data_IF_082446498062
#
_entry.id   IF_082446498062
#
_cell.length_a   1.000
_cell.length_b   1.000
_cell.length_c   1.000
_cell.angle_alpha   90.00
_cell.angle_beta   90.00
_cell.angle_gamma   90.00
#
_symmetry.space_group_name_H-M   'P 1'
#
loop_
_entity.id
_entity.type
_entity.pdbx_description
1 polymer ?
#
# COMPACT_ATOMS: atom_id res chain seq x y z
N UNK A 1 13.99 -54.98 60.74
CA UNK A 1 12.58 -55.29 59.94
C UNK A 1 12.66 -54.88 58.01
N UNK A 2 12.69 -56.19 57.66
CA UNK A 2 13.06 -56.12 56.43
C UNK A 2 12.50 -55.39 55.45
N UNK A 3 13.29 -54.11 54.19
CA UNK A 3 13.03 -53.56 53.07
C UNK A 3 12.83 -54.39 52.15
N UNK A 4 11.67 -54.13 51.61
CA UNK A 4 11.77 -55.21 50.02
C UNK A 4 12.41 -54.11 49.13
N UNK A 5 13.67 -54.38 47.95
CA UNK A 5 13.44 -53.52 46.88
C UNK A 5 12.84 -53.91 46.23
N UNK A 6 12.30 -53.15 45.20
CA UNK A 6 11.52 -53.16 43.43
C UNK A 6 12.18 -52.80 42.49
N UNK A 7 12.68 -53.97 41.91
CA UNK A 7 13.29 -53.58 40.43
C UNK A 7 12.61 -52.60 39.38
N UNK A 8 14.11 -51.33 39.16
CA UNK A 8 12.75 -50.82 37.71
C UNK A 8 12.56 -51.56 36.53
N UNK A 9 11.94 -51.53 35.77
CA UNK A 9 11.42 -51.41 34.75
C UNK A 9 11.77 -50.86 33.25
N UNK A 10 12.67 -51.64 32.33
CA UNK A 10 13.02 -51.40 31.12
C UNK A 10 12.24 -50.62 30.54
N UNK A 11 12.32 -49.73 29.99
CA UNK A 11 11.86 -48.99 29.71
C UNK A 11 11.83 -49.49 27.90
N UNK A 12 11.25 -49.74 27.06
CA UNK A 12 11.11 -50.13 25.73
C UNK A 12 11.13 -49.02 25.30
N UNK A 13 12.19 -48.95 23.75
CA UNK A 13 12.84 -47.80 23.26
C UNK A 13 11.22 -47.51 22.31
N UNK A 14 10.67 -46.68 22.45
CA UNK A 14 9.74 -46.13 21.00
C UNK A 14 10.62 -46.12 19.72
N UNK A 15 10.33 -46.50 18.92
CA UNK A 15 10.99 -45.65 17.22
C UNK A 15 10.11 -44.85 16.93
N UNK A 16 10.44 -43.57 17.19
CA UNK A 16 10.32 -42.32 16.56
C UNK A 16 9.89 -43.13 14.97
N UNK A 17 8.90 -42.71 14.61
CA UNK A 17 8.98 -42.56 12.72
C UNK A 17 8.81 -41.24 12.70
N UNK A 18 9.95 -41.07 12.03
CA UNK A 18 10.58 -39.69 11.06
C UNK A 18 9.41 -39.36 10.19
N UNK A 19 8.65 -38.40 10.64
CA UNK A 19 7.33 -38.28 9.45
C UNK A 19 8.63 -37.76 8.42
N UNK A 20 7.63 -38.23 7.17
CA UNK A 20 8.13 -38.26 5.21
C UNK A 20 8.44 -36.39 5.68
N UNK A 21 8.88 -35.35 5.33
CA UNK A 21 8.15 -34.02 4.79
C UNK A 21 7.71 -34.16 3.69
N UNK A 22 6.63 -33.79 3.33
CA UNK A 22 5.64 -33.86 2.38
C UNK A 22 6.48 -33.03 1.09
N UNK A 23 6.67 -34.28 0.35
CA UNK A 23 7.40 -33.45 -1.28
C UNK A 23 6.73 -32.18 -1.94
N UNK A 24 7.14 -31.35 -2.09
CA UNK A 24 6.12 -30.82 -3.46
C UNK A 24 5.41 -31.39 -4.19
N UNK A 25 4.07 -31.81 -4.96
CA UNK A 25 3.41 -32.04 -5.85
C UNK A 25 3.81 -32.69 -6.76
N UNK A 26 4.08 -34.03 -7.22
CA UNK A 26 4.89 -34.14 -8.33
C UNK A 26 4.55 -33.34 -9.73
N UNK A 27 3.27 -33.10 -10.06
CA UNK A 27 2.94 -32.32 -11.17
C UNK A 27 3.58 -30.76 -11.31
N UNK A 28 4.00 -29.86 -10.34
CA UNK A 28 4.51 -28.66 -10.32
C UNK A 28 6.42 -28.65 -10.71
N UNK A 29 7.01 -30.19 -10.37
CA UNK A 29 8.47 -30.48 -10.33
C UNK A 29 8.10 -30.52 -12.06
N UNK A 30 7.70 -31.63 -12.64
CA UNK A 30 7.62 -31.82 -13.66
C UNK A 30 7.29 -30.92 -14.77
N UNK A 31 6.61 -29.91 -14.42
CA UNK A 31 6.00 -29.03 -14.86
C UNK A 31 7.61 -28.50 -15.11
N UNK A 32 8.32 -28.09 -13.94
CA UNK A 32 9.16 -26.88 -13.93
C UNK A 32 10.44 -27.73 -14.91
N UNK A 33 10.85 -28.80 -14.86
CA UNK A 33 11.55 -29.84 -15.75
C UNK A 33 11.30 -29.74 -17.34
N UNK A 34 10.23 -30.11 -17.47
CA UNK A 34 9.84 -29.73 -18.42
C UNK A 34 9.48 -28.61 -19.71
N UNK A 35 9.84 -27.36 -18.89
CA UNK A 35 9.68 -26.04 -19.48
C UNK A 35 10.88 -25.47 -19.65
N UNK A 36 12.20 -26.36 -18.91
CA UNK A 36 13.51 -25.96 -19.73
C UNK A 36 13.90 -26.09 -21.25
N UNK A 37 12.91 -26.82 -21.77
CA UNK A 37 13.37 -27.32 -23.51
C UNK A 37 12.32 -26.72 -24.48
N UNK A 38 11.27 -26.39 -24.13
CA UNK A 38 10.71 -25.70 -25.19
C UNK A 38 9.89 -23.90 -25.03
N UNK A 39 9.90 -23.51 -25.65
CA UNK A 39 9.46 -22.20 -25.88
C UNK A 39 9.68 -20.83 -24.63
N UNK A 40 9.32 -19.80 -24.96
CA UNK A 40 8.85 -18.69 -23.90
C UNK A 40 7.80 -19.22 -22.59
N UNK A 41 8.02 -20.06 -21.97
CA UNK A 41 6.90 -20.36 -20.71
C UNK A 41 6.83 -18.94 -20.08
N UNK A 42 5.35 -18.35 -20.20
CA UNK A 42 4.39 -17.20 -19.77
C UNK A 42 4.55 -17.81 -17.95
N UNK A 43 5.05 -16.43 -17.55
CA UNK A 43 4.89 -16.85 -15.93
C UNK A 43 3.92 -15.90 -15.36
N UNK A 44 2.72 -16.76 -14.29
CA UNK A 44 1.34 -16.10 -14.42
C UNK A 44 2.08 -15.25 -12.79
N UNK A 45 1.69 -13.82 -12.58
CA UNK A 45 2.17 -13.58 -11.54
C UNK A 45 0.48 -12.56 -11.17
N UNK A 46 0.96 -13.08 -9.63
CA UNK A 46 -0.81 -13.06 -8.69
C UNK A 46 -0.56 -11.38 -8.06
N UNK A 47 -0.55 -10.18 -8.23
CA UNK A 47 -0.67 -9.10 -7.46
C UNK A 47 -2.05 -9.05 -6.28
N UNK A 48 -1.50 -9.30 -5.25
CA UNK A 48 -2.68 -9.31 -3.89
C UNK A 48 -2.63 -7.92 -3.67
N UNK A 49 -3.90 -6.87 -3.89
CA UNK A 49 -4.15 -5.77 -3.51
C UNK A 49 -5.68 -5.61 -2.43
N UNK A 50 -5.47 -4.74 -1.42
CA UNK A 50 -6.40 -4.82 -0.37
C UNK A 50 -7.24 -3.39 -0.17
N UNK A 51 -6.62 -2.11 -0.76
CA UNK A 51 -6.94 -0.98 -0.75
C UNK A 51 -6.84 -0.12 -1.70
N UNK A 52 -7.32 0.98 -2.30
CA UNK A 52 -7.11 1.93 -3.19
C UNK A 52 -5.59 2.17 -2.94
N UNK A 53 -5.39 2.88 -2.03
CA UNK A 53 -3.98 3.98 -2.15
C UNK A 53 -3.12 2.57 -2.36
N UNK A 54 -2.94 1.13 -1.65
CA UNK A 54 -1.66 0.32 -2.00
C UNK A 54 -2.12 -0.15 -3.82
N UNK A 55 -3.18 -0.21 -4.31
CA UNK A 55 -3.62 -0.22 -5.79
C UNK A 55 -3.29 1.11 -6.86
N UNK A 56 -3.28 1.55 -6.24
CA UNK A 56 -2.40 3.22 -6.56
C UNK A 56 -0.95 3.58 -6.65
N UNK A 57 -0.32 2.74 -6.18
CA UNK A 57 1.33 2.31 -5.80
C UNK A 57 1.92 1.16 -6.93
N UNK A 58 0.65 0.23 -6.83
CA UNK A 58 1.08 -1.25 -7.42
C UNK A 58 1.01 -0.41 -9.25
N UNK A 59 0.37 0.36 -9.57
CA UNK A 59 -0.49 0.24 -11.47
C UNK A 59 0.63 0.35 -12.17
N UNK A 60 1.80 0.86 -11.86
CA UNK A 60 2.78 0.83 -12.95
C UNK A 60 3.43 -0.41 -13.00
N UNK A 61 3.69 -1.51 -11.83
CA UNK A 61 4.11 -2.59 -11.51
C UNK A 61 3.22 -3.47 -12.79
N UNK A 62 2.06 -3.32 -12.06
CA UNK A 62 1.09 -4.18 -12.96
C UNK A 62 1.14 -3.76 -14.47
N UNK A 63 1.17 -2.65 -14.92
CA UNK A 63 1.37 -2.03 -16.52
C UNK A 63 2.88 -2.77 -17.00
N UNK A 64 3.71 -2.78 -15.87
CA UNK A 64 5.19 -2.76 -16.65
C UNK A 64 4.90 -5.10 -16.90
N UNK A 65 3.92 -5.56 -15.68
CA UNK A 65 4.08 -7.25 -16.32
C UNK A 65 3.06 -7.58 -17.42
N UNK A 66 2.22 -6.58 -17.40
CA UNK A 66 0.86 -6.85 -18.32
C UNK A 66 1.46 -6.48 -20.04
N UNK A 67 2.58 -5.67 -19.96
CA UNK A 67 3.57 -5.47 -21.13
C UNK A 67 4.22 -5.80 -21.62
N UNK A 68 4.51 -6.95 -20.17
CA UNK A 68 6.03 -8.09 -20.04
C UNK A 68 5.81 -8.73 -21.04
N UNK A 69 6.60 -9.11 -22.20
CA UNK A 69 6.89 -10.80 -22.43
C UNK A 69 7.09 -11.65 -21.81
N UNK A 70 6.10 -12.60 -21.99
CA UNK A 70 6.60 -13.67 -21.28
C UNK A 70 6.02 -13.79 -19.69
N UNK A 71 5.10 -12.33 -19.77
CA UNK A 71 4.48 -12.59 -18.38
C UNK A 71 2.89 -12.87 -18.36
N UNK A 72 2.15 -12.74 -17.20
CA UNK A 72 0.77 -12.93 -17.21
C UNK A 72 0.32 -12.62 -16.03
N UNK A 73 -0.01 -11.45 -16.16
CA UNK A 73 -0.77 -10.22 -15.06
C UNK A 73 -2.11 -11.14 -14.73
N UNK A 74 -2.09 -11.43 -13.13
CA UNK A 74 -3.63 -11.77 -12.28
C UNK A 74 -3.82 -10.93 -11.21
N UNK A 75 -4.63 -10.53 -11.01
CA UNK A 75 -4.93 -9.29 -10.21
C UNK A 75 -6.52 -10.29 -9.03
N UNK A 76 -5.69 -10.24 -7.93
CA UNK A 76 -6.70 -10.66 -6.50
C UNK A 76 -7.35 -9.47 -5.73
N UNK A 77 -8.06 -9.00 -5.80
CA UNK A 77 -8.90 -7.97 -5.05
C UNK A 77 -9.27 -8.66 -3.59
N UNK A 78 -8.82 -7.73 -2.68
CA UNK A 78 -9.69 -8.25 -1.18
C UNK A 78 -9.52 -7.13 -0.33
N UNK A 79 -9.94 -7.22 1.17
CA UNK A 79 -9.90 -6.35 1.80
C UNK A 79 -10.96 -5.08 1.60
N UNK A 80 -10.50 -3.84 1.99
CA UNK A 80 -11.04 -2.62 2.06
C UNK A 80 -11.85 -2.29 0.18
N UNK A 81 -11.39 -3.23 -0.52
CA UNK A 81 -12.03 -2.92 -2.11
C UNK A 81 -12.98 -3.58 -2.13
N UNK A 82 -13.75 -4.30 -1.41
CA UNK A 82 -14.68 -5.37 -1.21
C UNK A 82 -15.89 -4.92 -0.43
N UNK A 83 -15.46 -3.67 0.34
CA UNK A 83 -16.22 -3.53 1.63
C UNK A 83 -17.03 -1.99 0.77
N UNK A 84 -18.62 -1.75 0.51
CA UNK A 84 -19.51 -0.80 0.56
C UNK A 84 -19.14 0.42 1.22
N UNK A 85 -18.45 0.58 2.75
CA UNK A 85 -18.67 1.20 3.61
C UNK A 85 -16.98 2.10 3.00
N UNK A 86 -16.18 1.92 2.55
CA UNK A 86 -14.44 2.05 2.01
C UNK A 86 -15.02 2.45 0.57
N UNK A 87 -16.33 2.60 -0.17
CA UNK A 87 -16.28 3.30 -1.26
C UNK A 87 -16.17 1.61 -2.42
N UNK A 88 -16.20 0.52 -1.99
CA UNK A 88 -15.97 -0.18 -3.27
C UNK A 88 -15.33 -0.14 -4.28
N UNK A 89 -13.56 0.11 -3.82
CA UNK A 89 -13.05 0.72 -4.44
C UNK A 89 -12.31 -0.17 -5.95
N UNK A 90 -12.79 -1.29 -5.42
CA UNK A 90 -12.53 -2.24 -6.70
C UNK A 90 -12.98 -2.13 -7.96
N UNK A 91 -14.21 -1.48 -7.83
CA UNK A 91 -14.45 -0.43 -9.16
C UNK A 91 -13.64 0.24 -9.87
N UNK A 92 -12.73 0.98 -9.03
CA UNK A 92 -11.71 1.24 -10.02
C UNK A 92 -10.42 0.69 -10.63
N UNK A 93 -10.76 -0.46 -9.94
CA UNK A 93 -9.52 -1.22 -10.95
C UNK A 93 -10.26 -1.82 -12.12
N UNK A 94 -11.66 -2.14 -11.92
CA UNK A 94 -11.95 -2.67 -13.11
C UNK A 94 -12.14 -1.43 -14.18
N UNK A 95 -12.63 -0.16 -14.06
CA UNK A 95 -12.56 0.91 -14.81
C UNK A 95 -11.21 0.74 -15.25
N UNK A 96 -10.00 0.98 -14.59
CA UNK A 96 -8.81 0.72 -15.65
C UNK A 96 -7.99 -0.51 -16.54
N UNK A 97 -9.48 -1.24 -16.40
CA UNK A 97 -8.98 -1.79 -17.65
C UNK A 97 -8.21 -3.26 -17.01
N UNK A 98 -8.54 -3.57 -15.66
CA UNK A 98 -7.47 -4.88 -15.48
C UNK A 98 -8.42 -5.68 -15.23
N UNK A 99 -8.55 -6.75 -15.64
CA UNK A 99 -9.43 -8.38 -14.72
C UNK A 99 -8.92 -8.56 -13.74
N UNK A 100 -9.80 -8.91 -12.81
CA UNK A 100 -10.15 -9.19 -11.39
C UNK A 100 -10.66 -10.92 -11.71
N UNK A 101 -9.28 -10.99 -11.48
CA UNK A 101 -9.14 -12.74 -11.57
C UNK A 101 -10.09 -13.31 -10.46
N UNK A 102 -9.65 -12.84 -9.28
CA UNK A 102 -10.35 -13.36 -7.78
C UNK A 102 -10.93 -12.00 -7.20
N UNK A 103 -11.55 -12.28 -6.32
CA UNK A 103 -12.64 -11.58 -5.08
C UNK A 103 -12.37 -12.53 -3.77
N UNK A 104 -11.51 -12.10 -3.01
CA UNK A 104 -11.17 -12.84 -1.63
C UNK A 104 -11.98 -11.92 -0.50
N UNK A 105 -12.83 -11.97 0.17
CA UNK A 105 -13.51 -11.52 1.13
C UNK A 105 -12.77 -11.81 2.43
N UNK A 106 -12.07 -10.46 2.88
CA UNK A 106 -10.87 -10.90 4.18
C UNK A 106 -12.35 -10.08 5.68
N UNK A 107 -11.71 -9.15 5.67
CA UNK A 107 -12.62 -8.31 6.83
C UNK A 107 -14.00 -8.02 6.72
N UNK A 108 -14.69 -7.85 7.51
CA UNK A 108 -16.48 -7.29 7.60
C UNK A 108 -16.02 -5.71 7.84
N UNK A 109 -15.21 -5.14 8.10
CA UNK A 109 -14.78 -4.05 8.45
C UNK A 109 -15.40 -3.03 9.53
N UNK A 110 -15.67 -4.07 10.84
CA UNK A 110 -15.74 -3.82 12.17
C UNK A 110 -14.16 -3.41 12.63
N UNK A 111 -14.39 -2.14 13.38
CA UNK A 111 -13.07 -1.93 14.21
C UNK A 111 -12.90 -2.56 15.37
N UNK A 112 -12.89 -3.71 15.05
CA UNK A 112 -12.59 -4.71 16.37
C UNK A 112 -10.54 -5.67 16.00
N UNK A 113 -10.15 -5.94 17.07
CA UNK A 113 -8.71 -6.75 16.82
C UNK A 113 -9.69 -8.00 16.08
N UNK A 114 -10.41 -8.76 16.70
CA UNK A 114 -10.71 -10.07 15.77
C UNK A 114 -11.38 -10.31 14.80
N UNK A 115 -11.56 -8.74 13.90
CA UNK A 115 -12.15 -8.95 12.55
C UNK A 115 -10.65 -9.05 11.85
N UNK A 116 -10.06 -8.33 12.30
CA UNK A 116 -8.79 -8.40 11.69
C UNK A 116 -7.62 -9.77 11.60
N UNK A 117 -7.66 -10.42 12.68
CA UNK A 117 -7.44 -11.91 12.62
C UNK A 117 -7.80 -12.89 12.11
N UNK A 118 -9.96 -12.65 12.20
CA UNK A 118 -10.30 -14.03 10.93
C UNK A 118 -10.28 -13.35 9.66
N UNK A 119 -10.28 -12.14 9.53
CA UNK A 119 -10.37 -11.63 7.78
C UNK A 119 -8.62 -11.95 7.48
N UNK A 120 -7.63 -12.05 8.49
CA UNK A 120 -6.07 -12.36 7.81
C UNK A 120 -6.50 -14.28 7.74
N UNK A 121 -7.30 -14.97 8.38
CA UNK A 121 -7.22 -16.43 8.06
C UNK A 121 -8.52 -16.57 7.02
N UNK A 122 -9.80 -15.92 6.73
CA UNK A 122 -10.14 -16.09 5.21
C UNK A 122 -9.18 -15.56 4.65
N UNK A 123 -8.79 -15.19 4.32
CA UNK A 123 -7.69 -14.27 3.31
C UNK A 123 -6.80 -15.26 3.20
N UNK A 124 -5.95 -15.22 3.66
CA UNK A 124 -5.00 -16.67 3.72
C UNK A 124 -5.79 -17.81 2.70
N UNK A 125 -6.71 -18.31 3.25
CA UNK A 125 -7.61 -19.65 2.47
C UNK A 125 -7.90 -19.41 1.22
N UNK A 126 -8.58 -18.32 0.70
CA UNK A 126 -9.25 -17.63 0.01
C UNK A 126 -8.21 -17.58 -1.00
N UNK A 127 -7.09 -16.93 -0.88
CA UNK A 127 -6.06 -16.41 -1.85
C UNK A 127 -5.16 -17.77 -2.07
N UNK A 128 -4.71 -18.63 -1.03
CA UNK A 128 -4.00 -20.26 -1.44
C UNK A 128 -5.39 -20.82 -2.30
N UNK A 129 -6.38 -21.04 -2.63
CA UNK A 129 -7.63 -21.84 -3.43
C UNK A 129 -7.25 -21.46 -4.82
N UNK A 130 -7.17 -19.72 -4.71
CA UNK A 130 -6.89 -18.99 -6.42
C UNK A 130 -5.80 -19.51 -6.60
N UNK A 131 -5.25 -19.30 -5.87
CA UNK A 131 -3.21 -19.39 -6.36
C UNK A 131 -2.90 -20.83 -6.65
N UNK A 132 -3.62 -21.88 -6.73
CA UNK A 132 -3.39 -23.47 -6.42
C UNK A 132 -4.50 -23.45 -8.06
N UNK A 133 -5.79 -22.80 -8.43
CA UNK A 133 -6.54 -23.05 -9.19
C UNK A 133 -5.79 -22.68 -10.28
N UNK A 134 -5.56 -21.47 -10.33
CA UNK A 134 -4.98 -20.56 -11.26
C UNK A 134 -3.66 -20.77 -12.05
N UNK A 135 -3.40 -21.81 -11.04
CA UNK A 135 -1.49 -22.06 -11.11
C UNK A 135 -0.70 -21.00 -11.57
N UNK A 136 -0.40 -20.16 -10.37
CA UNK A 136 0.64 -18.74 -10.48
C UNK A 136 1.67 -19.21 -9.90
N UNK A 137 2.32 -18.92 -10.66
CA UNK A 137 3.82 -18.58 -10.23
C UNK A 137 4.53 -18.29 -9.60
N UNK A 138 4.22 -16.75 -9.23
CA UNK A 138 4.82 -15.59 -8.75
C UNK A 138 3.99 -15.08 -7.83
N UNK A 139 3.99 -14.74 -6.47
CA UNK A 139 2.93 -13.88 -5.90
C UNK A 139 3.53 -12.61 -5.56
N UNK A 140 3.08 -11.59 -6.09
CA UNK A 140 3.65 -9.67 -5.38
C UNK A 140 2.41 -9.62 -4.21
N UNK A 141 3.02 -8.98 -3.83
CA UNK A 141 2.99 -8.41 -2.44
C UNK A 141 3.45 -7.06 -1.71
N UNK A 142 2.86 -5.87 -1.51
CA UNK A 142 2.89 -4.51 -1.04
C UNK A 142 3.11 -3.89 0.36
N UNK A 143 4.00 -3.50 0.55
CA UNK A 143 3.93 -2.76 1.93
C UNK A 143 4.02 -4.12 3.52
N UNK A 144 2.75 -3.39 4.54
CA UNK A 144 2.82 -3.92 5.49
C UNK A 144 1.86 -4.12 6.42
N UNK A 145 0.38 -4.62 5.26
CA UNK A 145 -1.07 -4.26 5.62
C UNK A 145 -1.24 -5.85 5.82
N UNK A 146 -2.01 -6.52 6.54
CA UNK A 146 -2.71 -7.81 6.72
C UNK A 146 -2.86 -8.08 5.11
N UNK A 147 -3.71 -7.40 4.10
CA UNK A 147 -3.33 -8.26 2.64
C UNK A 147 -2.72 -8.98 2.51
N UNK A 148 -1.24 -7.87 2.29
CA UNK A 148 0.02 -8.43 2.05
C UNK A 148 0.41 -9.34 2.93
N UNK A 149 0.31 -10.16 4.12
CA UNK A 149 0.61 -10.82 5.21
C UNK A 149 0.00 -11.98 4.41
N UNK A 150 -1.95 -12.29 4.33
CA UNK A 150 -2.60 -12.89 3.45
C UNK A 150 -2.19 -13.27 2.51
N UNK A 151 -1.33 -12.29 1.47
CA UNK A 151 -0.71 -12.87 0.11
C UNK A 151 0.64 -13.24 0.01
N UNK A 152 1.50 -13.15 1.28
CA UNK A 152 2.61 -14.41 1.30
C UNK A 152 2.83 -15.25 2.33
N UNK A 153 1.70 -15.31 2.93
CA UNK A 153 1.57 -16.64 3.94
C UNK A 153 0.69 -17.52 2.65
N UNK A 154 -0.21 -17.18 1.80
CA UNK A 154 -0.80 -18.04 0.99
C UNK A 154 0.74 -18.96 0.10
N UNK A 155 1.13 -17.54 -0.65
CA UNK A 155 2.20 -17.95 -1.52
C UNK A 155 3.09 -18.69 -1.01
N UNK A 156 3.54 -18.43 0.52
CA UNK A 156 4.91 -19.29 0.94
C UNK A 156 4.40 -20.53 1.09
N UNK A 157 3.03 -20.62 1.50
CA UNK A 157 2.74 -22.07 2.42
C UNK A 157 2.09 -23.07 1.00
N UNK A 158 1.81 -22.38 -0.04
CA UNK A 158 1.52 -23.22 -1.62
C UNK A 158 2.75 -23.24 -2.36
N UNK A 159 3.95 -23.34 -1.60
CA UNK A 159 5.26 -23.13 -2.82
C UNK A 159 4.91 -22.35 -3.92
N UNK A 160 4.68 -21.23 -3.94
CA UNK A 160 4.68 -20.28 -5.09
C UNK A 160 5.66 -18.90 -4.43
N UNK A 161 6.66 -18.29 -5.58
CA UNK A 161 7.75 -17.55 -5.23
C UNK A 161 7.21 -16.51 -4.89
N UNK A 162 7.21 -16.07 -3.50
CA UNK A 162 6.38 -14.31 -3.23
C UNK A 162 7.76 -13.21 -3.24
N UNK A 163 6.96 -12.32 -3.87
CA UNK A 163 7.63 -10.92 -4.04
C UNK A 163 7.60 -9.84 -3.69
N UNK A 164 8.04 -9.24 -2.76
CA UNK A 164 7.73 -8.25 -1.02
C UNK A 164 8.45 -6.79 -2.08
N UNK A 165 7.54 -6.10 -2.37
CA UNK A 165 7.51 -4.48 -2.42
C UNK A 165 7.51 -3.70 -1.83
N UNK A 166 8.48 -2.79 -1.40
CA UNK A 166 8.79 -2.30 0.36
C UNK A 166 8.65 -2.38 1.26
N UNK A 167 9.47 -3.97 1.20
CA UNK A 167 10.23 -4.66 2.40
C UNK A 167 11.32 -3.40 3.07
N UNK A 168 12.23 -4.24 3.82
CA UNK A 168 12.64 -3.50 5.05
C UNK A 168 12.73 -1.96 5.15
N UNK A 169 11.91 -0.97 4.54
CA UNK A 169 11.61 0.30 5.28
C UNK A 169 11.15 0.41 6.77
N UNK A 170 10.96 1.34 7.07
CA UNK A 170 10.68 1.57 8.69
C UNK A 170 9.39 2.73 8.77
N UNK A 171 8.64 2.05 10.04
CA UNK A 171 7.43 3.00 10.03
C UNK A 171 6.78 2.88 11.69
N UNK A 172 6.96 3.85 12.36
CA UNK A 172 7.02 3.57 13.55
C UNK A 172 5.24 3.67 13.61
N UNK A 173 4.55 2.56 12.76
CA UNK A 173 2.96 2.96 13.35
C UNK A 173 2.73 1.11 14.27
N UNK A 174 1.59 1.48 14.32
CA UNK A 174 0.95 0.27 15.74
C UNK A 174 1.93 -1.05 15.40
N UNK A 175 1.57 -1.78 14.68
CA UNK A 175 2.11 -3.18 14.20
C UNK A 175 2.85 -3.10 12.83
N UNK A 176 2.63 -2.17 12.19
CA UNK A 176 3.20 -2.40 11.16
C UNK A 176 4.79 -2.25 9.89
N UNK A 177 6.02 -2.57 11.26
CA UNK A 177 6.95 -2.55 11.07
C UNK A 177 6.85 -3.67 11.42
N UNK A 178 6.38 -4.35 12.51
CA UNK A 178 6.25 -6.51 12.93
C UNK A 178 5.55 -7.33 11.50
N UNK A 179 4.73 -6.76 11.03
CA UNK A 179 3.99 -7.18 9.74
C UNK A 179 4.71 -7.28 8.86
N UNK A 180 5.78 -6.01 8.12
CA UNK A 180 6.10 -5.71 7.21
C UNK A 180 7.78 -6.96 7.29
N UNK A 181 8.55 -6.44 8.47
CA UNK A 181 10.12 -7.75 8.22
C UNK A 181 8.91 -9.36 7.83
N UNK A 182 8.15 -9.52 9.11
CA UNK A 182 7.22 -10.92 9.02
C UNK A 182 7.01 -11.00 7.26
N UNK A 183 6.48 -9.93 6.84
CA UNK A 183 6.54 -10.22 5.20
C UNK A 183 7.72 -10.64 4.29
N UNK A 184 8.91 -9.55 4.69
CA UNK A 184 9.86 -10.10 4.27
C UNK A 184 10.31 -11.12 4.72
N UNK A 185 10.35 -11.71 5.51
CA UNK A 185 10.95 -13.34 6.21
C UNK A 185 10.54 -14.09 5.02
N UNK A 186 9.05 -14.19 4.95
CA UNK A 186 8.11 -15.04 4.27
C UNK A 186 8.40 -14.81 2.45
N UNK A 187 9.21 -13.72 2.25
CA UNK A 187 9.15 -13.34 0.87
C UNK A 187 10.71 -13.84 0.15
N UNK A 188 10.58 -14.23 -0.74
CA UNK A 188 12.06 -15.01 -1.52
C UNK A 188 12.73 -14.16 -2.58
N UNK A 189 12.04 -12.94 -3.01
CA UNK A 189 12.35 -12.00 -3.61
C UNK A 189 12.20 -10.76 -3.10
N UNK A 190 12.94 -9.55 -2.56
CA UNK A 190 12.80 -8.83 -2.04
C UNK A 190 12.97 -7.02 -2.79
N UNK A 191 11.63 -6.41 -3.37
CA UNK A 191 12.00 -4.78 -3.78
C UNK A 191 11.95 -3.88 -2.82
N UNK A 192 13.22 -3.41 -1.90
CA UNK A 192 13.37 -2.40 -1.20
C UNK A 192 13.75 -0.93 -2.43
N UNK A 193 12.44 0.17 -1.28
CA UNK A 193 12.65 1.17 -2.25
C UNK A 193 13.90 2.18 -2.05
N UNK A 194 14.78 1.73 -1.22
CA UNK A 194 15.91 2.55 -1.12
C UNK A 194 17.21 1.49 -0.78
N UNK A 195 18.30 2.29 -0.71
CA UNK A 195 19.55 1.29 -0.44
C UNK A 195 19.44 1.18 1.42
N UNK A 196 18.91 1.81 2.01
CA UNK A 196 18.80 2.19 3.26
C UNK A 196 17.91 0.79 3.67
N UNK A 197 16.72 0.71 3.06
CA UNK A 197 15.76 -0.43 3.26
C UNK A 197 16.56 -1.87 2.71
N UNK A 198 17.28 -1.82 1.89
CA UNK A 198 17.80 -3.14 1.15
C UNK A 198 18.75 -3.35 2.22
N UNK A 199 19.79 -2.89 2.79
CA UNK A 199 20.71 -2.88 3.79
C UNK A 199 19.93 -4.02 4.88
N UNK A 200 19.09 -3.12 5.26
CA UNK A 200 18.07 -3.46 6.41
C UNK A 200 17.70 -5.25 6.09
N UNK A 201 17.20 -5.73 5.12
CA UNK A 201 16.88 -6.71 4.26
C UNK A 201 17.67 -7.85 4.52
N UNK A 202 19.17 -7.21 4.17
CA UNK A 202 20.45 -8.39 4.33
C UNK A 202 20.64 -8.77 5.45
N UNK A 203 20.83 -7.42 6.65
CA UNK A 203 20.67 -7.68 8.08
C UNK A 203 19.93 -8.44 8.67
N UNK A 204 18.80 -8.61 8.32
CA UNK A 204 17.87 -9.45 8.64
C UNK A 204 17.66 -11.04 7.89
N UNK A 205 18.93 -11.31 7.52
CA UNK A 205 19.51 -12.66 7.29
C UNK A 205 18.69 -12.90 5.56
N UNK A 206 18.63 -11.86 4.82
CA UNK A 206 18.32 -12.29 3.39
C UNK A 206 19.61 -12.16 2.39
N UNK A 207 19.31 -13.02 1.65
CA UNK A 207 20.64 -13.17 0.75
C UNK A 207 20.65 -12.03 -0.31
N UNK A 208 21.38 -11.22 -0.33
CA UNK A 208 22.10 -10.29 -0.77
C UNK A 208 21.56 -10.00 -2.40
N UNK A 209 21.50 -11.36 -3.42
CA UNK A 209 21.39 -11.52 -4.59
C UNK A 209 19.59 -11.62 -5.08
N UNK A 210 19.12 -11.78 -4.12
CA UNK A 210 17.81 -11.88 -3.99
C UNK A 210 16.82 -10.79 -3.24
N UNK A 211 18.06 -9.07 -3.16
CA UNK A 211 17.79 -8.28 -2.96
C UNK A 211 18.06 -7.13 -3.96
N UNK A 212 16.47 -6.57 -4.48
CA UNK A 212 17.20 -5.74 -5.70
C UNK A 212 16.44 -4.20 -5.36
N UNK A 213 17.11 -3.19 -5.23
CA UNK A 213 17.18 -1.64 -5.10
C UNK A 213 16.09 -1.36 -6.19
N UNK A 214 14.70 -1.20 -6.23
CA UNK A 214 13.92 -0.54 -7.29
C UNK A 214 13.70 0.49 -7.47
N UNK A 215 13.71 1.60 -5.93
CA UNK A 215 12.75 2.76 -6.09
C UNK A 215 11.51 2.58 -5.57
N UNK A 216 10.89 3.80 -5.53
CA UNK A 216 9.41 3.34 -5.51
C UNK A 216 8.40 3.51 -6.33
N UNK A 217 7.58 2.71 -6.43
CA UNK A 217 6.78 2.56 -8.13
C UNK A 217 5.52 4.09 -7.74
N UNK A 218 5.11 3.71 -6.62
CA UNK A 218 4.40 5.57 -6.47
C UNK A 218 5.25 6.47 -7.21
N UNK A 219 6.26 6.36 -7.09
CA UNK A 219 6.71 7.85 -8.06
C UNK A 219 7.22 7.78 -9.38
N UNK A 220 6.76 6.18 -10.08
CA UNK A 220 6.67 6.25 -11.28
C UNK A 220 5.67 7.35 -12.48
N UNK A 221 4.17 7.18 -11.97
CA UNK A 221 3.37 8.01 -12.34
C UNK A 221 3.15 9.57 -12.44
N UNK A 222 3.79 9.85 -10.90
CA UNK A 222 4.41 11.31 -10.36
C UNK A 222 5.51 11.53 -11.59
N UNK A 223 6.43 10.89 -11.67
CA UNK A 223 7.57 11.44 -12.52
C UNK A 223 7.45 12.09 -14.11
N UNK A 224 6.22 11.09 -14.54
CA UNK A 224 5.41 10.99 -16.13
C UNK A 224 4.66 12.19 -15.61
N UNK A 225 3.49 13.04 -15.07
CA UNK A 225 2.86 13.89 -14.75
C UNK A 225 4.02 15.12 -14.93
N UNK A 226 5.23 15.04 -13.56
CA UNK A 226 5.90 16.08 -13.74
C UNK A 226 6.27 16.43 -15.15
N UNK A 227 7.01 15.31 -15.60
CA UNK A 227 7.38 15.50 -17.62
C UNK A 227 6.83 16.45 -18.26
N UNK A 228 5.45 15.58 -18.28
CA UNK A 228 4.42 16.16 -19.13
C UNK A 228 3.87 17.89 -18.48
N UNK A 229 4.12 18.09 -17.31
CA UNK A 229 3.71 19.77 -17.12
C UNK A 229 4.93 20.09 -17.65
N UNK A 230 6.17 19.68 -17.30
CA UNK A 230 7.63 20.73 -17.96
C UNK A 230 7.11 20.93 -19.32
N UNK A 231 7.12 19.71 -19.95
CA UNK A 231 6.91 19.95 -21.42
C UNK A 231 5.96 20.27 -21.81
N UNK A 232 4.80 21.25 -21.02
CA UNK A 232 3.54 22.25 -21.42
C UNK A 232 2.81 21.31 -22.22
N UNK A 233 2.52 19.69 -22.10
CA UNK A 233 1.84 19.35 -22.85
C UNK A 233 0.79 19.39 -21.62
N UNK A 234 -0.40 20.01 -21.90
CA UNK A 234 -1.89 19.15 -20.95
C UNK A 234 -2.05 17.64 -21.26
N UNK A 235 -1.82 16.74 -20.52
CA UNK A 235 -2.36 15.34 -20.24
C UNK A 235 -4.05 15.54 -20.11
N UNK A 236 -4.12 15.01 -21.67
CA UNK A 236 -5.88 14.66 -22.01
C UNK A 236 -6.16 14.18 -21.16
N UNK A 237 -6.99 14.59 -20.06
CA UNK A 237 -8.37 13.74 -19.12
C UNK A 237 -8.77 12.34 -20.06
N UNK A 238 -8.52 11.17 -19.06
CA UNK A 238 -9.23 10.06 -20.00
C UNK A 238 -10.31 9.89 -19.57
N UNK A 239 -11.01 11.05 -21.21
CA UNK A 239 -12.53 11.33 -20.84
C UNK A 239 -12.84 10.40 -22.45
N UNK A 240 -12.72 8.82 -21.74
CA UNK A 240 -13.35 8.49 -22.83
C UNK A 240 -13.30 6.94 -22.92
N UNK A 241 -14.67 6.32 -22.08
CA UNK A 241 -15.33 5.31 -22.56
C UNK A 241 -17.01 5.54 -22.13
N UNK A 242 -17.88 5.37 -23.19
CA UNK A 242 -19.26 4.87 -23.80
C UNK A 242 -20.30 5.07 -22.51
N UNK A 243 -21.26 6.49 -23.27
CA UNK A 243 -22.55 6.09 -23.16
C UNK A 243 -23.22 4.63 -23.09
N UNK A 244 -23.82 4.01 -21.84
CA UNK A 244 -24.59 3.22 -21.77
C UNK A 244 -25.66 3.86 -21.40
N UNK A 245 -26.67 3.46 -22.16
CA UNK A 245 -28.15 3.68 -22.24
C UNK A 245 -28.92 3.57 -20.89
N UNK A 246 -29.85 4.21 -20.10
CA UNK A 246 -30.85 4.13 -19.15
C UNK A 246 -31.86 3.12 -19.00
N UNK A 247 -31.67 1.89 -17.76
CA UNK A 247 -33.02 1.51 -18.16
C UNK A 247 -33.15 1.85 -16.57
N UNK A 248 -34.22 1.79 -16.01
CA UNK A 248 -35.34 1.48 -14.98
C UNK A 248 -35.06 2.09 -13.54
N UNK A 249 -36.01 2.90 -13.14
CA UNK A 249 -36.37 3.10 -12.01
C UNK A 249 -37.46 2.08 -11.00
N UNK A 250 -36.93 1.72 -9.74
CA UNK A 250 -38.47 1.88 -9.35
C UNK A 250 -37.96 1.50 -7.74
N UNK A 251 -38.36 2.48 -6.94
CA UNK A 251 -38.72 2.22 -5.60
C UNK A 251 -37.87 2.01 -4.37
N UNK A 252 -37.79 3.10 -3.17
CA UNK A 252 -38.48 2.94 -1.91
C UNK A 252 -37.43 3.51 -0.72
N UNK A 253 -37.73 4.51 -0.87
CA UNK A 253 -37.26 5.40 1.07
C UNK A 253 -36.44 4.80 1.69
N UNK A 254 -35.58 5.45 1.87
CA UNK A 254 -35.02 5.35 4.10
C UNK A 254 -33.80 6.63 3.47
N UNK A 255 -33.54 7.65 4.16
CA UNK A 255 -32.69 8.50 4.02
C UNK A 255 -31.35 8.45 4.07
N UNK A 256 -30.99 7.78 3.78
CA UNK A 256 -29.46 8.09 3.36
C UNK A 256 -28.54 9.23 2.92
N UNK A 257 -27.28 9.93 4.20
CA UNK A 257 -26.91 11.18 3.82
C UNK A 257 -26.22 11.30 2.58
N UNK A 258 -27.44 11.76 1.46
CA UNK A 258 -27.14 11.70 -0.35
C UNK A 258 -25.62 13.18 -0.06
N UNK A 259 -24.75 11.89 -0.11
CA UNK A 259 -23.56 12.98 -0.89
C UNK A 259 -23.88 13.66 -2.37
N UNK A 260 -23.95 14.68 -2.41
CA UNK A 260 -24.20 15.39 -3.36
C UNK A 260 -22.78 14.80 -4.80
N UNK A 261 -22.87 14.11 -5.29
CA UNK A 261 -22.47 13.52 -6.28
C UNK A 261 -22.65 14.22 -7.55
N UNK A 262 -23.24 15.46 -7.85
CA UNK A 262 -23.61 15.89 -8.92
C UNK A 262 -22.43 16.92 -9.12
N UNK A 263 -21.72 16.20 -9.91
CA UNK A 263 -20.62 16.57 -11.31
C UNK A 263 -19.86 15.87 -11.70
N UNK A 264 -20.01 15.12 -12.59
CA UNK A 264 -19.39 13.97 -13.42
C UNK A 264 -18.75 14.82 -14.50
N UNK A 265 -17.26 15.47 -14.21
CA UNK A 265 -16.89 16.34 -15.52
C UNK A 265 -16.09 17.45 -15.83
N UNK A 266 -16.61 18.11 -14.71
CA UNK A 266 -15.40 19.22 -14.47
C UNK A 266 -13.67 19.15 -13.81
N UNK A 267 -12.85 19.41 -14.17
CA UNK A 267 -12.06 19.62 -13.85
C UNK A 267 -11.65 20.25 -12.97
N UNK A 268 -11.35 19.97 -11.69
CA UNK A 268 -11.12 21.02 -10.18
C UNK A 268 -10.23 22.30 -10.54
N UNK A 269 -10.64 22.98 -11.08
CA UNK A 269 -10.21 24.76 -11.82
C UNK A 269 -10.08 24.89 -10.21
N UNK A 270 -9.33 25.07 -9.70
CA UNK A 270 -8.66 25.97 -8.86
C UNK A 270 -8.58 27.23 -9.18
N UNK A 271 -9.56 28.30 -9.09
CA UNK A 271 -9.04 29.85 -9.42
C UNK A 271 -7.63 29.97 -9.11
N UNK A 272 -6.67 30.89 -9.81
CA UNK A 272 -5.66 31.18 -9.34
C UNK A 272 -5.60 32.39 -8.48
N UNK A 273 -6.36 32.36 -7.30
CA UNK A 273 -5.68 33.38 -6.25
C UNK A 273 -4.73 33.13 -4.99
N UNK A 274 -4.42 33.95 -5.37
CA UNK A 274 -2.93 34.03 -4.69
C UNK A 274 -2.64 33.72 -2.95
N UNK A 275 -3.65 32.49 -2.76
CA UNK A 275 -3.68 31.79 -1.39
C UNK A 275 -2.73 30.76 -1.29
N UNK A 276 -1.90 30.36 -0.17
CA UNK A 276 -1.25 29.20 -0.22
C UNK A 276 -2.08 27.90 -0.57
N UNK A 277 -2.10 26.54 -0.39
CA UNK A 277 -3.17 25.36 -0.78
C UNK A 277 -2.38 24.67 0.13
N UNK A 278 -2.66 24.12 0.75
CA UNK A 278 -2.50 22.80 1.40
C UNK A 278 -3.41 21.38 1.17
N UNK A 279 -2.87 19.99 1.41
CA UNK A 279 -3.73 19.34 1.05
C UNK A 279 -3.00 18.56 2.60
N UNK A 280 -4.48 17.76 3.29
CA UNK A 280 -3.89 17.63 4.42
C UNK A 280 -4.80 16.00 4.70
N UNK A 281 -3.58 15.18 5.31
CA UNK A 281 -3.61 13.44 5.52
C UNK A 281 -3.12 13.04 6.06
N UNK A 282 -3.60 12.98 7.40
CA UNK A 282 -3.32 12.49 8.66
C UNK A 282 -4.28 10.80 8.99
N UNK A 283 -3.32 10.10 9.25
CA UNK A 283 -3.56 8.86 9.55
C UNK A 283 -3.93 8.37 11.05
N UNK A 284 -4.32 7.45 11.57
CA UNK A 284 -3.99 7.14 12.73
C UNK A 284 -2.76 6.47 13.01
N UNK A 285 -2.54 6.20 14.43
CA UNK A 285 -1.09 5.74 14.99
C UNK A 285 -1.37 4.81 16.07
N UNK A 286 -2.53 3.99 16.01
CA UNK A 286 -3.21 2.58 16.68
C UNK A 286 -3.50 3.18 17.88
N UNK A 287 -3.99 4.45 18.34
CA UNK A 287 -4.22 5.35 19.90
C UNK A 287 -5.46 5.09 19.53
N UNK A 288 -6.18 5.54 21.06
CA UNK A 288 -7.78 5.83 21.09
C UNK A 288 -8.43 6.94 20.18
N UNK A 289 -9.40 6.71 19.74
CA UNK A 289 -10.56 7.40 18.89
C UNK A 289 -10.15 8.91 19.63
N UNK A 290 -10.28 9.11 20.72
CA UNK A 290 -10.50 10.48 21.70
C UNK A 290 -9.21 10.93 21.05
N UNK A 291 -7.87 9.92 21.24
CA UNK A 291 -6.47 10.77 21.19
C UNK A 291 -6.07 11.25 19.92
N UNK A 292 -7.11 10.60 18.82
CA UNK A 292 -6.62 10.78 17.26
C UNK A 292 -7.19 11.70 16.85
N UNK A 293 -8.83 11.76 17.83
CA UNK A 293 -9.29 13.73 17.14
C UNK A 293 -8.69 14.45 17.97
N UNK A 294 -8.13 14.51 19.29
CA UNK A 294 -7.50 15.78 19.86
C UNK A 294 -5.99 15.74 18.78
N UNK A 295 -5.55 14.96 18.44
CA UNK A 295 -4.57 15.41 17.21
C UNK A 295 -5.21 16.42 15.88
N UNK A 296 -5.84 15.68 15.35
CA UNK A 296 -6.78 16.21 14.45
C UNK A 296 -7.14 17.53 14.58
N UNK A 297 -7.53 17.84 15.51
CA UNK A 297 -8.15 19.06 15.62
C UNK A 297 -7.27 20.38 16.02
N UNK A 298 -6.45 19.73 16.55
CA UNK A 298 -4.57 20.57 16.65
C UNK A 298 -4.08 20.88 15.40
N UNK A 299 -4.19 19.71 14.08
CA UNK A 299 -4.01 20.06 12.70
C UNK A 299 -5.11 20.82 12.16
N UNK A 300 -6.39 20.97 12.32
CA UNK A 300 -7.45 22.06 11.44
C UNK A 300 -7.02 23.26 11.89
N UNK A 301 -7.19 23.47 13.55
CA UNK A 301 -6.78 24.70 14.08
C UNK A 301 -5.69 25.52 13.49
N UNK A 302 -4.45 24.36 13.77
CA UNK A 302 -3.42 25.22 12.95
C UNK A 302 -3.73 25.78 11.65
N UNK A 303 -4.34 25.06 11.23
CA UNK A 303 -4.30 25.43 9.51
C UNK A 303 -5.53 26.34 9.25
N UNK A 304 -6.55 26.53 10.02
CA UNK A 304 -7.03 27.90 10.01
C UNK A 304 -6.64 28.90 10.62
N UNK A 305 -5.64 29.18 11.41
CA UNK A 305 -4.79 30.08 12.04
C UNK A 305 -3.98 30.47 10.72
N UNK A 306 -3.36 29.62 9.60
CA UNK A 306 -2.56 29.66 8.93
C UNK A 306 -3.37 30.70 7.85
N UNK A 307 -4.42 30.73 7.83
CA UNK A 307 -5.19 30.96 6.57
C UNK A 307 -5.29 30.27 4.78
N UNK A 308 -4.54 28.80 5.12
CA UNK A 308 -4.48 28.27 3.66
C UNK A 308 -5.50 27.95 3.86
N UNK A 309 -5.92 27.84 2.24
CA UNK A 309 -6.98 26.83 1.84
C UNK A 309 -6.56 25.25 1.79
N UNK A 310 -7.47 24.40 2.30
CA UNK A 310 -6.83 23.01 2.43
C UNK A 310 -8.34 22.53 1.76
N UNK A 311 -7.56 21.01 1.01
CA UNK A 311 -7.98 19.11 0.62
C UNK A 311 -7.75 18.66 1.73
N UNK A 312 -8.63 18.33 2.68
CA UNK A 312 -8.58 17.31 3.71
C UNK A 312 -9.24 16.04 2.91
N UNK A 313 -8.43 15.10 3.20
CA UNK A 313 -8.94 13.62 3.02
C UNK A 313 -9.11 12.83 3.94
N UNK A 314 -9.66 12.23 3.91
CA UNK A 314 -10.11 11.06 5.11
C UNK A 314 -8.82 10.28 5.51
N UNK A 315 -8.50 9.66 6.80
CA UNK A 315 -7.47 8.57 6.79
C UNK A 315 -7.91 7.17 6.79
N UNK A 316 -6.99 6.17 6.16
CA UNK A 316 -7.12 5.00 6.27
C UNK A 316 -7.88 4.23 7.09
N UNK A 317 -8.48 2.99 7.19
CA UNK A 317 -8.97 2.47 8.15
C UNK A 317 -8.64 1.59 9.22
N UNK A 318 -7.15 1.63 9.45
CA UNK A 318 -6.36 1.92 10.94
C UNK A 318 -7.54 1.91 12.41
N UNK A 319 -7.18 1.35 13.74
CA UNK A 319 -7.61 1.71 14.37
C UNK A 319 -7.22 3.24 15.29
N UNK A 320 -8.43 3.72 15.38
CA UNK A 320 -8.80 5.19 16.17
C UNK A 320 -9.46 5.90 14.53
N UNK A 321 -9.02 5.53 13.55
CA UNK A 321 -9.82 6.76 12.53
C UNK A 321 -11.03 7.34 12.62
N UNK A 322 -11.94 6.32 13.66
CA UNK A 322 -13.47 6.88 13.65
C UNK A 322 -13.20 8.30 14.16
N UNK A 323 -12.21 8.77 15.37
CA UNK A 323 -12.01 9.90 15.76
C UNK A 323 -11.13 10.75 14.94
N UNK A 324 -10.63 10.84 14.17
CA UNK A 324 -10.29 11.97 12.76
C UNK A 324 -11.64 12.44 12.55
N UNK A 325 -12.20 11.18 11.89
CA UNK A 325 -13.19 11.43 10.77
C UNK A 325 -14.22 12.28 11.41
N UNK A 326 -14.37 11.83 12.69
CA UNK A 326 -15.57 13.03 13.62
C UNK A 326 -14.57 14.68 13.49
N UNK A 327 -13.49 14.52 14.18
CA UNK A 327 -12.93 16.13 13.85
C UNK A 327 -13.06 16.71 12.44
N UNK A 328 -12.49 16.04 11.59
CA UNK A 328 -13.07 16.52 10.38
C UNK A 328 -14.27 16.80 9.94
N UNK A 329 -15.51 15.91 10.50
CA UNK A 329 -16.86 16.71 9.94
C UNK A 329 -17.37 17.71 10.74
N UNK A 330 -16.80 17.81 12.50
CA UNK A 330 -17.05 18.53 13.04
C UNK A 330 -16.54 19.62 12.50
N UNK A 331 -15.26 19.91 11.66
CA UNK A 331 -14.98 20.91 11.11
C UNK A 331 -15.63 21.11 9.62
N UNK A 332 -15.45 20.41 9.22
CA UNK A 332 -16.84 20.97 7.88
C UNK A 332 -17.51 21.39 7.74
N UNK A 333 -19.04 21.26 9.04
CA UNK A 333 -20.02 21.90 9.32
C UNK A 333 -19.89 23.23 9.55
N UNK A 334 -18.68 23.93 9.97
CA UNK A 334 -18.39 25.47 10.40
C UNK A 334 -17.36 26.01 9.56
N UNK A 335 -16.91 25.19 8.90
CA UNK A 335 -15.64 25.87 7.79
C UNK A 335 -16.15 26.67 6.74
N UNK A 336 -15.86 27.48 5.99
CA UNK A 336 -15.72 28.13 4.31
C UNK A 336 -15.45 27.16 3.72
N UNK A 337 -16.88 26.63 2.98
CA UNK A 337 -16.71 25.19 1.93
C UNK A 337 -15.59 25.84 0.63
N UNK A 338 -15.48 26.81 0.69
CA UNK A 338 -14.50 27.43 -0.66
C UNK A 338 -12.98 27.45 0.09
N UNK A 339 -12.79 27.32 1.00
CA UNK A 339 -11.49 27.23 1.86
C UNK A 339 -11.27 25.45 2.30
N UNK A 340 -11.93 24.93 2.67
CA UNK A 340 -11.95 23.82 3.43
C UNK A 340 -12.56 22.88 2.84
N UNK A 341 -12.17 21.90 1.86
CA UNK A 341 -12.92 20.88 1.02
C UNK A 341 -12.55 19.28 1.90
N UNK A 342 -13.34 18.56 1.80
CA UNK A 342 -13.16 17.16 2.61
C UNK A 342 -13.71 16.42 1.10
N UNK A 343 -12.73 15.11 1.13
CA UNK A 343 -13.08 14.03 0.41
C UNK A 343 -12.72 12.85 1.27
N UNK A 344 -13.46 11.81 0.82
CA UNK A 344 -13.28 10.44 1.51
C UNK A 344 -12.16 9.95 0.78
N UNK A 345 -11.95 9.59 -0.84
CA UNK A 345 -10.65 9.16 -1.05
C UNK A 345 -10.65 10.16 -2.65
N UNK A 346 -9.64 10.01 -3.54
CA UNK A 346 -8.84 10.79 -4.35
C UNK A 346 -8.66 9.15 -5.81
N UNK A 347 -8.55 9.35 -6.89
CA UNK A 347 -8.11 8.42 -7.97
C UNK A 347 -6.79 8.96 -7.66
N UNK A 348 -5.82 7.96 -8.25
CA UNK A 348 -4.52 8.24 -8.16
C UNK A 348 -4.26 9.37 -8.82
N UNK A 349 -4.23 9.56 -9.87
CA UNK A 349 -3.84 10.33 -10.79
C UNK A 349 -4.46 12.01 -10.46
N UNK A 350 -5.93 11.97 -9.71
CA UNK A 350 -6.27 13.33 -9.09
C UNK A 350 -5.36 13.94 -7.64
N UNK A 351 -5.19 13.07 -6.93
CA UNK A 351 -4.05 13.29 -6.00
C UNK A 351 -2.81 13.00 -6.05
N UNK A 352 -2.72 12.95 -7.21
CA UNK A 352 -1.19 12.95 -7.48
C UNK A 352 -0.64 14.82 -8.30
N UNK A 353 -2.00 15.36 -8.90
CA UNK A 353 -2.04 16.44 -9.78
C UNK A 353 -2.37 17.38 -8.74
N UNK A 354 -3.08 17.19 -7.52
CA UNK A 354 -3.38 17.74 -6.26
C UNK A 354 -2.15 18.22 -5.73
N UNK A 355 -1.88 17.07 -5.46
CA UNK A 355 -0.35 17.03 -4.75
C UNK A 355 1.07 18.62 -5.45
N UNK A 356 0.84 18.38 -6.39
CA UNK A 356 2.28 18.88 -7.71
C UNK A 356 1.19 20.25 -7.81
N UNK A 357 0.03 20.37 -7.36
CA UNK A 357 -0.24 21.46 -7.38
C UNK A 357 -0.68 22.33 -5.91
N UNK A 358 0.02 21.71 -5.25
CA UNK A 358 -0.45 22.12 -3.56
C UNK A 358 1.07 22.97 -3.17
N UNK A 359 1.25 23.64 -2.29
CA UNK A 359 2.22 24.34 -1.44
C UNK A 359 2.93 23.68 -0.44
N UNK A 360 1.71 22.66 0.45
CA UNK A 360 1.81 22.12 1.22
C UNK A 360 1.28 21.14 1.30
N UNK A 361 2.08 19.82 1.99
CA UNK A 361 1.40 18.40 2.50
C UNK A 361 1.98 18.51 4.04
N UNK A 362 0.61 18.55 4.94
CA UNK A 362 0.41 18.54 5.77
C UNK A 362 -0.01 16.92 6.56
N UNK A 363 0.28 16.54 7.54
CA UNK A 363 -0.41 15.22 8.20
C UNK A 363 0.72 14.15 8.33
N UNK A 364 0.55 12.66 8.16
CA UNK A 364 1.66 11.57 8.31
C UNK A 364 1.14 10.77 7.64
N UNK A 365 0.75 11.52 6.38
CA UNK A 365 0.86 10.06 5.37
C UNK A 365 2.40 9.85 4.69
N UNK A 366 2.89 8.67 4.37
CA UNK A 366 3.84 8.58 3.38
C UNK A 366 4.28 9.04 2.61
N UNK A 367 3.47 9.34 1.47
CA UNK A 367 3.23 10.09 0.56
C UNK A 367 4.32 11.64 0.60
N UNK A 368 3.94 12.01 2.15
CA UNK A 368 4.77 13.44 2.35
C UNK A 368 6.33 12.92 2.55
N UNK A 369 7.05 11.98 3.12
CA UNK A 369 8.02 11.20 2.51
C UNK A 369 8.78 11.10 1.64
N UNK A 370 8.03 10.37 0.76
CA UNK A 370 8.36 9.13 -0.90
C UNK A 370 7.75 10.50 -1.64
N UNK A 371 6.89 11.47 -1.52
CA UNK A 371 6.15 11.56 -3.42
C UNK A 371 6.34 13.12 -3.13
N UNK A 372 5.96 13.95 -2.45
CA UNK A 372 6.12 15.38 -2.02
C UNK A 372 7.46 15.88 -2.52
N UNK A 373 8.61 15.56 -2.34
CA UNK A 373 9.61 15.90 -2.79
C UNK A 373 10.09 16.42 -4.67
N UNK A 374 9.40 14.98 -4.91
CA UNK A 374 9.23 14.56 -6.51
C UNK A 374 8.34 15.79 -7.30
N UNK A 375 7.13 15.83 -6.32
CA UNK A 375 6.08 17.10 -6.77
C UNK A 375 6.45 18.30 -6.66
N UNK A 376 7.38 18.57 -5.76
CA UNK A 376 8.06 19.85 -5.50
C UNK A 376 7.31 20.57 -4.50
N UNK A 377 6.09 19.95 -3.66
CA UNK A 377 5.44 20.40 -2.38
C UNK A 377 6.37 20.33 -1.03
N UNK A 378 6.31 21.12 -0.23
CA UNK A 378 7.04 21.18 0.96
C UNK A 378 5.71 20.30 2.21
N UNK A 379 6.05 19.96 3.00
CA UNK A 379 5.99 18.96 4.06
C UNK A 379 5.67 18.97 5.53
N UNK A 380 4.52 19.42 6.24
CA UNK A 380 4.45 19.42 7.58
C UNK A 380 4.20 17.83 8.36
N UNK A 381 5.13 16.84 8.46
CA UNK A 381 5.15 15.67 9.19
C UNK A 381 5.13 15.69 10.74
N UNK A 382 3.46 15.00 11.00
CA UNK A 382 3.20 15.35 12.29
C UNK A 382 3.09 13.97 12.97
N UNK A 383 3.46 13.73 14.25
CA UNK A 383 4.14 13.02 15.29
C UNK A 383 4.79 11.94 14.50
N UNK A 384 4.87 10.33 15.32
CA UNK A 384 6.03 9.75 15.27
C UNK A 384 5.73 8.55 14.10
N UNK A 385 4.89 8.58 13.11
CA UNK A 385 4.72 7.80 12.05
C UNK A 385 5.27 7.35 10.79
N UNK A 386 6.22 8.57 10.30
CA UNK A 386 7.14 7.94 9.66
C UNK A 386 8.38 8.32 10.24
N UNK A 387 8.96 8.82 11.71
CA UNK A 387 10.30 8.71 12.11
C UNK A 387 11.00 7.16 11.69
N UNK A 388 12.24 7.47 11.08
CA UNK A 388 12.94 6.42 10.81
C UNK A 388 12.84 6.06 9.36
N UNK A 389 11.84 6.84 8.73
CA UNK A 389 12.18 6.44 7.31
C UNK A 389 12.71 7.76 6.78
N UNK A 390 14.05 7.36 5.65
CA UNK A 390 15.09 8.16 5.07
C UNK A 390 14.05 9.14 4.35
N UNK A 391 14.72 10.55 4.68
CA UNK A 391 14.02 11.52 4.17
C UNK A 391 13.92 12.14 2.70
N UNK A 392 13.24 12.18 1.67
CA UNK A 392 13.42 12.67 0.65
C UNK A 392 14.46 13.86 0.15
N UNK A 393 14.48 14.29 1.32
CA UNK A 393 14.80 15.90 1.24
C UNK A 393 14.41 17.11 1.98
N UNK A 394 15.39 18.51 1.76
CA UNK A 394 15.28 19.34 3.08
C UNK A 394 13.75 19.95 2.97
N UNK A 395 13.07 19.90 2.43
CA UNK A 395 11.54 20.35 2.20
C UNK A 395 10.74 20.00 3.68
N UNK A 396 11.30 18.88 4.09
CA UNK A 396 10.45 17.88 5.25
C UNK A 396 10.99 18.99 6.80
N UNK A 397 9.41 19.04 7.25
CA UNK A 397 9.56 19.90 8.82
C UNK A 397 8.95 18.72 9.29
N UNK A 398 9.58 18.05 10.19
CA UNK A 398 8.83 17.20 11.24
C UNK A 398 8.37 17.89 12.85
N UNK A 399 6.94 17.64 13.20
CA UNK A 399 6.78 18.28 14.52
C UNK A 399 6.11 17.19 15.26
N UNK A 400 6.18 17.66 16.84
CA UNK A 400 4.98 16.78 17.61
C UNK A 400 3.66 17.41 17.08
N UNK A 401 2.72 16.38 17.87
CA UNK A 401 0.99 16.33 17.64
C UNK A 401 0.43 17.74 18.69
N UNK A 402 1.75 18.56 19.46
CA UNK A 402 0.90 19.86 19.86
C UNK A 402 0.38 21.03 18.55
N UNK A 403 -0.84 22.10 18.81
CA UNK A 403 -1.24 23.05 18.22
C UNK A 403 -0.23 24.04 17.88
N UNK A 404 0.63 24.19 18.88
CA UNK A 404 1.84 25.43 18.61
C UNK A 404 2.71 24.50 17.63
N UNK A 405 2.93 23.23 17.94
CA UNK A 405 4.11 22.89 16.87
C UNK A 405 3.78 22.84 15.70
N UNK A 406 2.65 22.24 15.48
CA UNK A 406 2.40 22.36 14.20
C UNK A 406 2.58 23.49 12.91
N UNK A 407 1.64 24.78 13.89
CA UNK A 407 1.55 25.84 13.49
C UNK A 407 2.87 26.71 13.33
N UNK A 408 3.56 26.39 13.78
CA UNK A 408 4.90 26.47 13.88
C UNK A 408 5.82 25.98 12.67
N UNK A 409 5.49 24.67 12.73
CA UNK A 409 6.10 23.46 11.11
C UNK A 409 4.92 24.34 10.09
N UNK A 410 4.04 24.52 10.21
CA UNK A 410 3.66 25.13 8.79
C UNK A 410 4.17 26.47 8.61
N UNK A 411 4.09 27.28 9.03
CA UNK A 411 4.96 28.72 9.01
C UNK A 411 6.84 28.38 8.06
N UNK A 412 6.98 27.72 8.72
CA UNK A 412 8.59 27.01 8.44
C UNK A 412 8.48 26.15 7.28
N UNK A 413 7.36 25.13 6.97
CA UNK A 413 7.48 24.28 5.44
C UNK A 413 7.18 25.56 4.52
N UNK A 414 6.27 26.38 4.82
CA UNK A 414 5.75 28.04 4.13
C UNK A 414 7.29 28.75 2.85
N UNK A 415 8.18 28.49 3.83
CA UNK A 415 9.37 29.20 3.27
C UNK A 415 10.25 28.67 2.54
N UNK A 416 10.18 27.34 2.36
CA UNK A 416 10.87 26.36 1.94
C UNK A 416 10.57 26.70 0.42
N UNK A 417 11.40 26.10 -0.82
CA UNK A 417 10.69 26.30 -2.06
C UNK A 417 11.44 25.05 -2.44
N UNK A 418 10.86 23.96 -2.76
CA UNK A 418 11.43 22.45 -2.95
C UNK A 418 11.10 22.49 -4.89
N UNK A 419 12.29 21.78 -5.31
CA UNK A 419 12.41 21.97 -6.81
C UNK A 419 11.36 20.52 -7.15
N UNK A 420 10.42 20.69 -8.22
CA UNK A 420 10.03 20.00 -8.59
C UNK A 420 10.92 18.36 -9.60
N UNK A 421 10.52 17.60 -9.72
CA UNK A 421 11.10 16.37 -10.60
C UNK A 421 12.49 16.21 -9.45
N UNK A 422 13.13 16.87 -8.49
CA UNK A 422 14.38 16.22 -8.44
C UNK A 422 14.31 14.82 -7.98
N UNK A 423 15.72 13.93 -8.43
CA UNK A 423 15.80 12.49 -7.85
C UNK A 423 15.84 12.60 -6.58
N UNK A 424 15.02 11.81 -5.81
CA UNK A 424 15.23 11.27 -4.38
C UNK A 424 15.67 9.77 -4.40
N UNK A 425 16.53 9.50 -2.69
CA UNK A 425 16.53 8.63 -2.03
C UNK A 425 15.37 7.37 -2.61
N UNK A 426 14.31 7.48 -2.35
CA UNK A 426 13.03 6.86 -3.47
C UNK A 426 13.37 6.79 -4.77
N UNK A 427 14.36 7.03 -5.70
CA UNK A 427 14.09 6.63 -7.11
C UNK A 427 13.88 7.95 -7.81
N UNK A 428 13.69 6.96 -8.92
CA UNK A 428 13.71 8.00 -10.29
C UNK A 428 12.40 7.78 -11.52
N UNK A 429 11.62 7.07 -11.10
CA UNK A 429 10.40 6.99 -11.49
C UNK A 429 10.44 5.74 -12.55
N UNK A 430 11.27 4.68 -12.28
CA UNK A 430 10.97 3.46 -13.00
C UNK A 430 11.43 2.02 -12.04
N UNK A 431 10.39 1.97 -11.34
CA UNK A 431 10.44 0.71 -10.74
C UNK A 431 9.63 -0.10 -11.11
N UNK A 432 8.01 0.07 -11.60
CA UNK A 432 7.43 -0.63 -12.18
C UNK A 432 8.66 -2.11 -12.80
N UNK A 433 9.05 -0.78 -14.03
CA UNK A 433 9.99 -1.41 -14.95
C UNK A 433 11.03 -2.57 -14.82
N UNK A 434 11.61 -1.92 -13.68
CA UNK A 434 12.80 -3.13 -12.88
C UNK A 434 12.25 -4.08 -12.49
N UNK A 435 11.06 -3.77 -11.18
CA UNK A 435 10.65 -5.33 -10.93
C UNK A 435 9.77 -6.20 -12.06
N UNK A 436 9.21 -5.84 -13.12
CA UNK A 436 8.76 -6.95 -14.67
C UNK A 436 10.16 -7.47 -14.82
N UNK A 437 11.30 -6.36 -15.04
CA UNK A 437 12.59 -7.50 -15.55
C UNK A 437 13.39 -8.49 -14.83
N UNK A 438 13.06 -8.35 -13.45
CA UNK A 438 13.62 -9.01 -12.33
C UNK A 438 12.51 -10.28 -12.37
N UNK A 439 11.32 -10.20 -12.48
CA UNK A 439 10.47 -11.12 -12.14
C UNK A 439 10.31 -12.18 -13.83
N UNK A 440 10.78 -11.67 -14.99
CA UNK A 440 10.98 -11.98 -16.17
C UNK A 440 11.93 -12.86 -16.70
N UNK A 441 13.33 -12.80 -15.90
CA UNK A 441 14.36 -13.16 -15.60
C UNK A 441 14.92 -14.15 -14.65
N UNK A 442 14.23 -13.74 -13.08
CA UNK A 442 15.15 -14.93 -12.19
C UNK A 442 14.57 -16.07 -12.00
N UNK A 443 15.39 -17.39 -12.21
CA UNK A 443 15.03 -18.43 -12.04
C UNK A 443 14.41 -18.76 -11.27
N UNK A 444 13.13 -19.06 -11.39
CA UNK A 444 12.28 -20.49 -10.75
C UNK A 444 12.18 -21.28 -10.00
N UNK A 445 13.29 -21.81 -9.16
CA UNK A 445 13.64 -23.28 -9.20
C UNK A 445 13.51 -23.56 -7.68
N UNK A 446 14.34 -24.94 -7.30
CA UNK A 446 13.95 -24.93 -5.69
C UNK A 446 15.12 -24.17 -4.99
N UNK A 447 16.37 -23.82 -5.57
CA UNK A 447 17.04 -22.98 -4.85
C UNK A 447 16.46 -21.65 -4.08
N UNK A 448 15.90 -20.70 -5.37
CA UNK A 448 15.13 -19.97 -4.83
C UNK A 448 14.20 -20.03 -3.84
N UNK A 449 12.85 -21.20 -4.17
CA UNK A 449 11.81 -21.73 -3.29
C UNK A 449 12.22 -22.09 -2.11
N UNK A 450 13.83 -22.82 -1.51
CA UNK A 450 14.13 -23.05 -0.65
C UNK A 450 15.36 -22.51 -0.06
N UNK A 451 14.68 -21.18 0.43
CA UNK A 451 15.69 -20.10 1.11
C UNK A 451 16.05 -20.54 2.74
N UNK A 452 17.19 -19.95 2.75
CA UNK A 452 18.13 -20.09 3.92
C UNK A 452 18.39 -18.52 4.88
N UNK A 453 18.39 -18.74 5.75
CA UNK A 453 19.34 -17.63 6.89
C UNK A 453 20.53 -17.38 5.99
N UNK A 454 21.04 -16.38 5.27
CA UNK A 454 22.12 -15.96 4.95
C UNK A 454 23.05 -14.74 6.21
N UNK A 455 23.90 -15.34 7.15
CA UNK A 455 24.79 -14.54 7.81
C UNK A 455 26.25 -14.32 7.73
#
# INVERSE_FOLDING_TARGET
MRGRATKPRSHEATKERHGKATKPSRLHRDRLRHEATKGTVTRKIAFITGTRAEYGLLRSTMEAIHKGKGLQLQVVATGTHLLKKFGHTIDDVVADGWPVDARVPMQRGDDRALDQAEGLARGVAGIARFLEQAQTDIVVVLGDRIEAMAGALAGATTGRVVAHIHGGDVAAGDWDDTLRHSITKLSHLHFPATESAGRRIVRMGESADRVHVIGAPGLDRLAELVRHQRDGRHTPTITGMTRGRPADRAAAHRPSLALDASRKGEPLRVRKESRSRAIIVQHPCGRSAAHEKKVMNAVLRAVDETGLAALCIYPNSDRGHSGIVEAIEAHRRRADPERFRVVRSMARDDYLRALIEADLLIGNSSSGIIEAASAGTAVVDIGPRQRGREPSGSSIVHCDETHEAIRGAIRSALRKRPIMGGRTVYGDGNAGPRVAAVLASVPLDETLLRKTIAY
#
